data_IF_730908495044
#
_entry.id   IF_730908495044
#
_cell.length_a   1.000
_cell.length_b   1.000
_cell.length_c   1.000
_cell.angle_alpha   90.00
_cell.angle_beta   90.00
_cell.angle_gamma   90.00
#
_symmetry.space_group_name_H-M   'P 1'
#
loop_
_entity.id
_entity.type
_entity.pdbx_description
1 polymer ?
#
# COMPACT_ATOMS: atom_id res chain seq x y z
N UNK A 1 0.10 19.47 72.76
CA UNK A 1 0.04 20.05 72.06
C UNK A 1 0.95 20.89 70.79
N UNK A 2 0.85 19.84 69.33
CA UNK A 2 1.76 20.74 68.68
C UNK A 2 0.63 21.69 67.74
N UNK A 3 1.02 23.03 67.82
CA UNK A 3 0.15 24.48 67.37
C UNK A 3 0.85 23.96 65.94
N UNK A 4 -0.07 23.68 64.66
CA UNK A 4 0.19 24.02 63.34
C UNK A 4 0.31 25.45 62.57
N UNK A 5 1.46 26.28 62.70
CA UNK A 5 1.68 27.07 62.06
C UNK A 5 0.73 27.12 61.14
N UNK A 6 0.03 28.51 60.85
CA UNK A 6 -0.70 28.65 59.51
C UNK A 6 -0.12 29.04 58.00
N UNK A 7 -0.44 28.37 57.38
CA UNK A 7 0.11 27.77 56.09
C UNK A 7 0.49 29.51 54.97
N UNK A 8 1.70 30.01 54.94
CA UNK A 8 1.54 31.85 54.73
C UNK A 8 1.55 31.43 52.88
N UNK A 9 1.33 30.74 52.51
CA UNK A 9 1.26 30.60 50.66
C UNK A 9 0.24 29.88 50.22
N UNK A 10 -1.17 29.91 50.71
CA UNK A 10 -2.39 29.27 50.18
C UNK A 10 -2.94 30.01 48.82
N UNK A 11 -2.58 31.37 48.93
CA UNK A 11 -3.48 32.51 48.32
C UNK A 11 -3.32 32.93 46.99
N UNK A 12 -2.05 32.73 46.59
CA UNK A 12 -1.75 33.54 45.40
C UNK A 12 -1.20 33.02 44.13
N UNK A 13 -1.12 31.82 44.27
CA UNK A 13 -0.54 31.21 42.71
C UNK A 13 -1.95 30.64 41.79
N UNK A 14 -3.31 31.36 42.28
CA UNK A 14 -4.05 31.02 41.43
C UNK A 14 -3.86 31.80 40.34
N UNK A 15 -3.71 32.78 40.08
CA UNK A 15 -3.90 33.98 38.75
C UNK A 15 -2.51 32.96 37.99
N UNK A 16 -1.61 32.81 38.31
CA UNK A 16 -0.33 32.10 37.70
C UNK A 16 -0.12 31.25 36.71
N UNK A 17 -1.58 30.12 38.08
CA UNK A 17 -1.63 28.68 36.98
C UNK A 17 -2.94 28.50 36.22
N UNK A 18 -3.65 29.92 36.24
CA UNK A 18 -4.51 29.95 34.98
C UNK A 18 -3.93 30.25 33.97
N UNK A 19 -3.37 31.33 33.98
CA UNK A 19 -2.51 31.71 32.77
C UNK A 19 -1.62 30.91 31.86
N UNK A 20 -0.54 30.14 33.13
CA UNK A 20 0.12 29.02 32.56
C UNK A 20 -0.48 28.15 31.81
N UNK A 21 -1.86 27.86 32.41
CA UNK A 21 -2.68 26.50 31.90
C UNK A 21 -2.79 27.05 30.50
N UNK A 22 -3.63 28.25 30.28
CA UNK A 22 -4.12 28.78 28.89
C UNK A 22 -3.20 28.65 27.89
N UNK A 23 -1.89 29.18 28.40
CA UNK A 23 -0.42 29.03 27.55
C UNK A 23 0.07 27.55 27.08
N UNK A 24 0.06 26.67 28.13
CA UNK A 24 0.15 25.53 27.93
C UNK A 24 -0.88 24.58 26.26
N UNK A 25 -2.69 24.96 26.69
CA UNK A 25 -3.37 24.89 25.93
C UNK A 25 -3.33 25.39 24.69
N UNK A 26 -2.67 26.52 24.42
CA UNK A 26 -2.83 27.49 23.02
C UNK A 26 -1.54 26.82 22.39
N UNK A 27 -0.53 26.37 23.32
CA UNK A 27 0.69 25.90 22.89
C UNK A 27 0.82 24.37 21.86
N UNK A 28 -0.25 23.67 22.65
CA UNK A 28 -0.60 21.98 22.53
C UNK A 28 -1.68 22.19 21.06
N UNK A 29 -2.52 23.22 21.21
CA UNK A 29 -3.55 23.44 19.92
C UNK A 29 -2.39 23.85 18.81
N UNK A 30 -2.16 24.78 18.88
CA UNK A 30 -1.10 25.23 17.80
C UNK A 30 -0.12 23.67 17.12
N UNK A 31 0.65 23.66 18.26
CA UNK A 31 1.26 22.08 17.27
C UNK A 31 0.36 21.32 17.09
N UNK A 32 -0.87 20.59 17.45
CA UNK A 32 -1.59 19.98 17.21
C UNK A 32 -2.31 20.74 15.95
N UNK A 33 -2.67 21.84 15.75
CA UNK A 33 -2.90 22.55 14.29
C UNK A 33 -1.90 22.32 13.00
N UNK A 34 -0.81 22.77 13.48
CA UNK A 34 0.48 22.75 12.56
C UNK A 34 1.19 21.13 12.27
N UNK A 35 0.64 20.05 13.19
CA UNK A 35 0.85 19.02 12.48
C UNK A 35 -0.15 18.39 11.94
N UNK A 36 -1.30 18.91 12.12
CA UNK A 36 -3.08 18.47 11.47
C UNK A 36 -2.62 19.25 10.02
N UNK A 37 -2.22 20.43 10.24
CA UNK A 37 -2.37 20.98 8.88
C UNK A 37 -1.20 20.08 7.59
N UNK A 38 -0.53 19.58 8.39
CA UNK A 38 0.49 18.98 7.24
C UNK A 38 0.29 17.42 6.73
N UNK A 39 -0.74 16.69 8.27
CA UNK A 39 -1.38 15.85 7.62
C UNK A 39 -2.42 15.48 6.77
N UNK A 40 -3.52 16.93 6.75
CA UNK A 40 -4.70 17.19 6.16
C UNK A 40 -3.99 17.41 4.29
N UNK A 41 -2.50 17.96 4.39
CA UNK A 41 -2.05 18.33 3.49
C UNK A 41 -0.94 17.26 2.73
N UNK A 42 -1.26 15.94 3.12
CA UNK A 42 -0.40 15.21 3.06
C UNK A 42 -0.89 14.60 1.98
N UNK A 43 -0.05 14.82 1.06
CA UNK A 43 -0.62 15.24 -0.77
C UNK A 43 -1.19 14.40 -0.92
N UNK A 44 -2.03 14.27 -1.69
CA UNK A 44 -2.64 13.52 -2.95
C UNK A 44 -1.76 13.66 -3.77
N UNK A 45 -0.82 13.51 -3.58
CA UNK A 45 0.46 13.14 -4.90
C UNK A 45 -0.34 12.66 -5.80
N UNK A 46 -0.29 13.91 -7.03
CA UNK A 46 -0.98 13.98 -8.37
C UNK A 46 -0.51 12.61 -8.59
N UNK A 47 -1.22 11.84 -8.73
CA UNK A 47 -0.71 10.61 -9.30
C UNK A 47 -0.93 10.45 -10.77
N UNK A 48 0.50 10.65 -11.15
CA UNK A 48 0.93 10.61 -12.45
C UNK A 48 -0.24 9.73 -12.86
N UNK A 49 -1.07 10.30 -13.70
CA UNK A 49 -2.03 9.83 -14.11
C UNK A 49 -1.99 7.82 -14.02
N UNK A 50 -2.54 7.26 -13.20
CA UNK A 50 -2.62 5.97 -13.44
C UNK A 50 -3.11 5.24 -14.19
N UNK A 51 -3.25 5.64 -15.29
CA UNK A 51 -4.11 5.29 -16.63
C UNK A 51 -3.01 5.54 -17.83
N UNK A 52 -1.74 5.57 -17.96
CA UNK A 52 -1.02 6.04 -18.79
C UNK A 52 0.01 4.54 -19.62
N UNK A 53 -0.82 3.69 -19.05
CA UNK A 53 -0.08 2.51 -18.86
C UNK A 53 -0.26 2.08 -20.65
N UNK A 54 1.10 2.28 -21.75
CA UNK A 54 0.14 1.47 -22.38
C UNK A 54 -0.03 0.48 -22.88
N UNK A 55 -0.64 -0.38 -24.32
CA UNK A 55 -1.60 -1.36 -24.05
C UNK A 55 -0.23 -2.33 -24.79
N UNK A 56 0.60 -2.09 -25.41
CA UNK A 56 2.13 -2.46 -25.94
C UNK A 56 3.22 -1.97 -25.34
N UNK A 57 3.28 -1.95 -23.99
CA UNK A 57 4.35 -1.58 -23.59
C UNK A 57 5.35 -2.20 -24.28
N UNK A 58 6.77 -1.10 -23.98
CA UNK A 58 7.96 -2.77 -24.23
C UNK A 58 8.85 -2.78 -22.58
N UNK A 59 9.57 -3.69 -22.92
CA UNK A 59 10.08 -4.35 -21.61
C UNK A 59 11.10 -3.33 -20.92
N UNK A 60 11.44 -2.07 -21.44
CA UNK A 60 12.04 -1.41 -20.82
C UNK A 60 11.40 -0.67 -20.02
N UNK A 61 9.97 -0.59 -20.13
CA UNK A 61 8.68 0.32 -19.47
C UNK A 61 8.64 -0.40 -18.23
N UNK A 62 8.30 -1.64 -18.68
CA UNK A 62 7.90 -3.10 -17.80
C UNK A 62 8.94 -2.71 -16.34
N UNK A 63 10.25 -3.19 -16.82
CA UNK A 63 11.25 -3.02 -15.65
C UNK A 63 11.38 -1.67 -15.17
N UNK A 64 11.38 -0.48 -15.57
CA UNK A 64 11.21 0.51 -15.30
C UNK A 64 9.96 0.81 -14.12
N UNK A 65 8.48 0.43 -14.44
CA UNK A 65 7.45 0.53 -13.57
C UNK A 65 7.91 -0.22 -12.03
N UNK A 66 8.44 -1.85 -12.98
CA UNK A 66 8.37 -2.83 -11.29
C UNK A 66 9.34 -2.37 -10.98
N UNK A 67 10.11 -1.64 -10.81
CA UNK A 67 11.54 -1.35 -10.72
C UNK A 67 11.05 -0.32 -9.03
N UNK A 68 10.47 1.19 -10.06
CA UNK A 68 9.72 2.14 -9.57
C UNK A 68 8.65 1.50 -8.15
N UNK A 69 7.84 0.62 -8.59
CA UNK A 69 6.69 0.42 -7.77
C UNK A 69 7.11 -0.38 -6.71
N UNK A 70 8.16 -1.19 -7.07
CA UNK A 70 8.22 -2.06 -5.49
C UNK A 70 9.83 -1.74 -4.62
N UNK A 71 9.94 -0.23 -5.61
CA UNK A 71 11.12 0.56 -4.47
C UNK A 71 10.08 1.37 -3.58
N UNK A 72 8.99 1.48 -3.91
CA UNK A 72 8.25 2.55 -3.28
C UNK A 72 7.72 1.81 -2.34
N UNK A 73 7.24 0.58 -2.66
CA UNK A 73 6.46 -0.21 -1.57
C UNK A 73 7.68 -0.68 -0.62
N UNK A 74 8.84 -0.85 -0.73
CA UNK A 74 10.05 -1.22 0.22
C UNK A 74 9.98 -0.08 1.02
N UNK A 75 9.86 1.29 0.77
CA UNK A 75 10.28 2.17 1.30
C UNK A 75 9.03 2.77 2.21
N UNK A 76 7.86 2.79 1.58
CA UNK A 76 6.72 2.53 2.40
C UNK A 76 6.54 1.75 3.67
N UNK A 77 7.16 0.43 3.55
CA UNK A 77 7.43 -0.36 4.52
C UNK A 77 7.99 0.27 6.15
N UNK A 78 9.19 0.41 5.51
CA UNK A 78 10.37 0.72 6.25
C UNK A 78 9.93 2.33 6.93
N UNK A 79 9.12 3.06 6.30
CA UNK A 79 8.56 4.06 6.89
C UNK A 79 7.28 3.68 7.85
N UNK A 80 6.72 2.78 7.84
CA UNK A 80 5.11 2.53 8.25
C UNK A 80 5.98 1.77 10.61
N UNK A 81 7.33 0.41 9.68
CA UNK A 81 7.59 0.29 10.64
C UNK A 81 8.31 0.88 12.16
N UNK A 82 8.68 1.94 11.47
CA UNK A 82 9.17 3.45 12.39
C UNK A 82 8.13 3.57 13.47
N UNK A 83 6.83 3.40 12.58
CA UNK A 83 5.75 4.34 13.28
C UNK A 83 4.68 3.64 14.15
N UNK A 84 4.84 2.23 13.77
CA UNK A 84 4.55 1.09 14.79
C UNK A 84 5.04 0.77 16.08
N UNK A 85 6.81 0.81 15.95
CA UNK A 85 7.35 0.62 17.55
C UNK A 85 7.20 1.85 18.18
N UNK A 86 6.73 2.82 17.51
CA UNK A 86 6.61 3.85 18.63
C UNK A 86 5.24 3.82 19.18
N UNK A 87 4.26 3.21 18.43
CA UNK A 87 2.79 3.50 18.96
C UNK A 87 2.83 1.82 20.15
N UNK A 88 3.58 0.87 19.78
CA UNK A 88 3.28 -0.43 20.48
C UNK A 88 3.81 -0.29 21.87
N UNK A 89 4.63 0.99 22.37
CA UNK A 89 5.06 1.10 23.37
C UNK A 89 3.55 1.61 24.68
N UNK A 90 2.86 1.62 23.69
CA UNK A 90 1.70 2.30 24.67
C UNK A 90 0.68 1.05 25.32
N UNK A 91 1.35 -0.05 24.98
CA UNK A 91 0.19 -1.26 25.46
C UNK A 91 0.06 -0.98 26.87
N UNK A 92 -0.67 -0.27 27.47
CA UNK A 92 -1.70 -0.20 28.65
C UNK A 92 -2.33 -2.01 28.81
N UNK A 93 -2.13 -2.40 29.93
CA UNK A 93 -2.74 -3.32 30.59
C UNK A 93 -3.85 -3.23 30.19
N UNK A 94 -4.94 -4.16 29.42
CA UNK A 94 -6.08 -4.16 29.23
C UNK A 94 -6.19 -5.25 29.07
N UNK A 95 -6.71 -6.19 30.25
CA UNK A 95 -7.13 -7.63 30.78
C UNK A 95 -7.64 -7.42 31.14
N UNK A 96 -9.13 -7.14 30.05
CA UNK A 96 -10.40 -8.01 30.33
C UNK A 96 -11.28 -7.97 28.82
N UNK A 97 -11.48 -9.40 28.19
CA UNK A 97 -12.74 -9.54 27.68
C UNK A 97 -12.16 -11.26 26.67
N UNK A 98 -12.30 -12.45 27.26
CA UNK A 98 -12.26 -13.23 26.53
C UNK A 98 -13.25 -13.63 25.24
N UNK A 99 -13.17 -13.34 24.26
CA UNK A 99 -13.42 -13.89 22.91
C UNK A 99 -12.64 -13.96 21.95
N UNK A 100 -12.39 -14.85 21.11
CA UNK A 100 -11.18 -14.68 19.95
C UNK A 100 -11.46 -13.39 19.22
N UNK A 101 -10.82 -12.18 19.79
CA UNK A 101 -10.63 -11.18 19.45
C UNK A 101 -10.00 -11.19 18.03
N UNK A 102 -10.48 -11.36 16.75
CA UNK A 102 -10.05 -10.80 15.20
C UNK A 102 -8.89 -9.68 15.61
N UNK A 103 -8.23 -9.96 15.00
CA UNK A 103 -6.42 -9.28 14.47
C UNK A 103 -6.95 -7.58 14.67
N UNK A 104 -6.69 -6.69 15.14
CA UNK A 104 -6.76 -5.58 15.58
C UNK A 104 -7.12 -4.85 13.84
N UNK A 105 -8.21 -3.92 13.67
CA UNK A 105 -8.84 -3.67 12.24
C UNK A 105 -7.40 -3.13 11.76
N UNK A 106 -6.08 -2.47 11.72
CA UNK A 106 -4.94 -2.10 11.42
C UNK A 106 -4.12 -3.01 10.98
N UNK A 107 -3.95 -4.09 11.13
CA UNK A 107 -3.17 -5.33 11.26
C UNK A 107 -3.83 -6.45 10.11
N UNK A 108 -5.04 -6.10 9.69
CA UNK A 108 -5.38 -6.75 7.87
C UNK A 108 -4.86 -6.22 7.06
N UNK A 109 -4.68 -4.72 6.92
CA UNK A 109 -3.84 -3.80 5.69
C UNK A 109 -2.61 -4.61 5.75
N UNK A 110 -1.99 -4.10 6.90
CA UNK A 110 -0.50 -4.46 6.96
C UNK A 110 0.39 -5.79 6.47
N UNK A 111 -0.65 -7.37 6.76
CA UNK A 111 -0.56 -8.28 6.33
C UNK A 111 -1.10 -8.71 5.51
N UNK A 112 -1.81 -7.68 4.25
CA UNK A 112 -2.28 -7.83 3.17
C UNK A 112 -1.09 -7.06 2.18
N UNK A 113 -0.21 -6.16 2.73
CA UNK A 113 0.84 -5.35 1.80
C UNK A 113 2.10 -6.04 2.09
N UNK A 114 2.24 -7.08 3.39
CA UNK A 114 3.33 -7.76 3.63
C UNK A 114 3.08 -9.36 2.27
N UNK A 115 2.12 -9.75 2.53
CA UNK A 115 1.77 -10.95 1.20
C UNK A 115 2.12 -10.14 0.31
N UNK A 116 1.96 -9.04 -0.30
CA UNK A 116 2.10 -8.51 -1.69
C UNK A 116 3.67 -8.44 -2.01
N UNK A 117 4.21 -7.84 -0.91
CA UNK A 117 5.57 -7.75 -0.84
C UNK A 117 6.44 -8.76 -1.04
N UNK A 118 6.28 -10.04 -0.34
CA UNK A 118 6.80 -11.06 -0.20
C UNK A 118 6.60 -11.79 -1.62
N UNK A 119 5.13 -11.72 -2.12
CA UNK A 119 5.10 -12.09 -3.51
C UNK A 119 5.95 -11.90 -4.58
N UNK A 120 5.91 -10.92 -4.60
CA UNK A 120 6.50 -9.68 -5.48
C UNK A 120 8.27 -9.84 -5.12
N UNK A 121 8.93 -10.25 -3.76
CA UNK A 121 10.43 -10.89 -3.99
C UNK A 121 10.17 -12.22 -4.79
N UNK A 122 9.62 -13.01 -4.43
CA UNK A 122 9.87 -14.80 -4.95
C UNK A 122 9.86 -14.37 -6.32
N UNK A 123 9.14 -13.32 -7.20
CA UNK A 123 9.49 -13.50 -8.65
C UNK A 123 10.99 -12.39 -9.26
N UNK A 124 11.71 -12.38 -7.98
CA UNK A 124 12.72 -11.47 -8.08
C UNK A 124 14.07 -12.46 -7.63
N UNK A 125 13.67 -13.65 -7.11
CA UNK A 125 14.58 -14.50 -6.38
C UNK A 125 15.05 -13.91 -4.87
N UNK A 126 14.06 -12.78 -4.58
CA UNK A 126 14.59 -12.17 -3.07
C UNK A 126 15.60 -10.89 -3.20
N UNK A 127 16.13 -11.08 -4.68
CA UNK A 127 16.99 -9.67 -4.92
C UNK A 127 15.89 -9.12 -5.97
N UNK A 128 15.98 -7.50 -5.39
CA UNK A 128 15.31 -6.46 -6.75
C UNK A 128 16.08 -6.15 -7.75
N UNK A 129 17.26 -6.40 -7.59
CA UNK A 129 18.26 -5.33 -8.79
C UNK A 129 18.59 -6.48 -9.27
N UNK A 130 17.32 -7.79 -9.40
CA UNK A 130 17.60 -8.86 -10.51
C UNK A 130 16.46 -7.90 -11.34
N UNK A 131 15.58 -7.10 -11.41
CA UNK A 131 14.97 -6.20 -12.21
C UNK A 131 15.45 -5.71 -13.36
N UNK A 132 16.17 -5.25 -12.78
CA UNK A 132 17.52 -4.34 -13.62
C UNK A 132 18.35 -5.58 -14.73
N UNK A 133 18.55 -6.59 -14.43
CA UNK A 133 19.52 -7.21 -15.08
C UNK A 133 18.62 -8.19 -16.44
N UNK A 134 18.80 -8.14 -17.52
CA UNK A 134 18.24 -8.85 -18.54
C UNK A 134 17.81 -10.32 -18.07
N UNK A 135 16.46 -10.47 -18.89
CA UNK A 135 16.20 -12.04 -17.58
C UNK A 135 14.72 -12.18 -17.45
N UNK A 136 14.46 -11.40 -16.96
CA UNK A 136 13.01 -11.46 -16.31
C UNK A 136 12.07 -11.10 -17.15
N UNK A 137 11.39 -12.72 -17.23
CA UNK A 137 10.18 -12.60 -17.67
C UNK A 137 8.81 -11.45 -18.05
N UNK A 138 8.74 -11.15 -19.66
CA UNK A 138 7.65 -9.75 -19.09
C UNK A 138 6.56 -9.80 -18.32
N UNK A 139 5.65 -10.77 -18.66
CA UNK A 139 4.75 -11.02 -17.34
C UNK A 139 4.99 -11.07 -15.77
N UNK A 140 6.98 -11.37 -15.60
CA UNK A 140 6.87 -11.62 -14.24
C UNK A 140 6.92 -9.91 -13.71
N UNK A 141 7.51 -9.34 -14.92
CA UNK A 141 7.61 -7.48 -14.01
C UNK A 141 5.99 -7.12 -14.01
N UNK A 142 5.28 -7.54 -14.85
CA UNK A 142 3.83 -6.65 -14.90
C UNK A 142 3.36 -7.56 -13.61
N UNK A 143 3.98 -8.57 -13.26
CA UNK A 143 3.17 -9.42 -11.84
C UNK A 143 3.77 -8.58 -10.60
N UNK A 144 4.72 -8.08 -10.57
CA UNK A 144 5.80 -7.14 -9.47
C UNK A 144 4.87 -5.92 -9.34
N UNK A 145 4.98 -5.94 -10.46
CA UNK A 145 4.45 -4.50 -10.90
C UNK A 145 3.12 -4.22 -9.80
N UNK A 146 2.33 -4.72 -10.08
CA UNK A 146 0.55 -5.08 -9.45
C UNK A 146 0.46 -5.22 -7.89
N UNK A 147 1.73 -6.17 -7.88
CA UNK A 147 1.63 -6.54 -6.34
C UNK A 147 2.09 -5.55 -5.55
N UNK A 148 2.89 -4.85 -5.92
CA UNK A 148 3.75 -3.92 -5.25
C UNK A 148 2.79 -2.82 -5.15
N UNK A 149 1.93 -2.01 -6.16
CA UNK A 149 0.39 -1.02 -6.22
C UNK A 149 -0.26 -1.87 -5.41
N UNK A 150 -0.53 -3.12 -5.46
CA UNK A 150 -1.70 -3.57 -4.47
C UNK A 150 -1.08 -3.39 -2.76
N UNK A 151 0.06 -3.60 -2.88
CA UNK A 151 0.67 -3.62 -1.32
C UNK A 151 0.84 -2.30 -0.53
N UNK A 152 1.03 -0.94 -1.85
CA UNK A 152 1.02 0.27 -1.28
C UNK A 152 -0.19 0.69 -1.06
N UNK A 153 -1.08 0.51 -1.91
CA UNK A 153 -2.52 0.54 -1.51
C UNK A 153 -3.21 0.16 -0.51
N UNK A 154 -2.74 -0.97 0.21
CA UNK A 154 -2.45 -1.76 1.52
C UNK A 154 -2.32 -0.89 2.60
N UNK A 155 -1.08 -0.60 2.50
CA UNK A 155 -0.76 0.22 3.72
C UNK A 155 -1.27 1.90 3.78
N UNK A 156 -1.78 2.39 2.89
CA UNK A 156 -2.52 3.39 2.77
C UNK A 156 -4.24 3.61 3.16
N UNK A 157 -4.48 1.72 3.26
CA UNK A 157 -5.39 1.56 3.85
C UNK A 157 -7.10 1.60 2.88
N UNK A 158 -6.31 1.82 1.62
CA UNK A 158 -7.33 1.61 0.04
C UNK A 158 -7.24 0.03 -0.78
N UNK A 159 -7.79 -1.23 0.34
CA UNK A 159 -7.42 -2.13 -0.02
C UNK A 159 -8.06 -2.78 -1.07
N UNK A 160 -7.64 -2.87 -2.40
CA UNK A 160 -8.97 -3.73 -3.16
C UNK A 160 -8.08 -4.93 -4.13
N UNK A 161 -9.15 -5.79 -4.16
CA UNK A 161 -9.42 -7.16 -4.53
C UNK A 161 -8.95 -7.43 -6.47
N UNK A 162 -9.97 -6.19 -7.05
CA UNK A 162 -9.20 -6.79 -8.51
C UNK A 162 -8.96 -5.33 -9.18
N UNK A 163 -7.78 -5.85 -10.37
CA UNK A 163 -7.23 -4.95 -11.04
C UNK A 163 -8.32 -4.72 -12.47
N UNK A 164 -8.21 -3.73 -13.17
CA UNK A 164 -8.64 -3.47 -14.49
C UNK A 164 -8.31 -4.72 -15.18
N UNK A 165 -9.21 -5.40 -15.78
CA UNK A 165 -9.01 -6.61 -16.65
C UNK A 165 -9.01 -6.44 -18.11
N UNK A 166 -8.81 -5.08 -18.64
CA UNK A 166 -7.97 -4.66 -19.95
C UNK A 166 -6.49 -4.67 -19.57
N UNK A 167 -5.90 -3.68 -18.84
CA UNK A 167 -5.03 -3.80 -18.71
C UNK A 167 -4.55 -3.77 -16.83
N UNK A 168 -3.92 -4.45 -16.18
CA UNK A 168 -3.85 -4.52 -14.61
C UNK A 168 -2.84 -3.51 -14.19
N UNK A 169 -1.96 -2.81 -15.07
CA UNK A 169 -1.70 -1.83 -14.52
C UNK A 169 -2.09 -0.22 -14.79
N UNK A 170 -3.57 -0.47 -14.73
CA UNK A 170 -4.15 0.63 -14.83
C UNK A 170 -4.75 0.84 -13.10
N UNK A 171 -4.31 -0.33 -12.15
CA UNK A 171 -4.55 -0.42 -10.98
C UNK A 171 -6.47 -0.88 -10.57
N UNK A 172 -7.13 -0.72 -9.40
CA UNK A 172 -7.88 -1.04 -9.18
C UNK A 172 -9.44 -0.77 -10.15
N UNK A 173 -9.86 -1.75 -10.41
CA UNK A 173 -11.11 -1.64 -10.85
C UNK A 173 -12.66 -2.16 -9.84
N UNK A 174 -13.59 -1.62 -10.57
CA UNK A 174 -14.44 -1.47 -9.21
C UNK A 174 -15.39 -3.18 -10.44
N UNK A 175 -16.50 -3.55 -9.94
CA UNK A 175 -17.07 -5.05 -10.18
C UNK A 175 -18.03 -4.62 -11.41
N UNK A 176 -18.44 -5.32 -12.06
CA UNK A 176 -19.48 -4.71 -12.74
C UNK A 176 -20.79 -3.86 -12.61
N UNK A 177 -20.85 -2.91 -13.28
CA UNK A 177 -22.30 -2.31 -13.73
C UNK A 177 -23.30 -3.10 -14.56
N UNK A 178 -22.44 -3.80 -15.12
CA UNK A 178 -23.30 -4.24 -16.62
C UNK A 178 -22.73 -6.48 -17.06
N UNK A 179 -23.12 -6.23 -18.12
CA UNK A 179 -23.14 -8.08 -18.16
C UNK A 179 -21.82 -8.48 -18.89
N UNK A 180 -20.61 -7.85 -18.81
CA UNK A 180 -19.46 -8.04 -19.29
C UNK A 180 -19.07 -8.77 -17.58
N UNK A 181 -18.30 -9.44 -17.15
CA UNK A 181 -17.70 -10.48 -16.54
C UNK A 181 -16.52 -9.34 -15.45
N UNK A 182 -15.42 -8.80 -16.97
CA UNK A 182 -14.24 -8.58 -16.57
C UNK A 182 -14.43 -6.98 -15.32
N UNK A 183 -13.95 -6.95 -14.51
CA UNK A 183 -13.71 -5.34 -13.87
C UNK A 183 -12.69 -4.60 -14.36
N UNK A 184 -13.41 -3.26 -15.14
CA UNK A 184 -12.54 -2.00 -15.84
C UNK A 184 -12.61 -0.98 -14.55
N UNK A 185 -11.25 -0.58 -14.94
CA UNK A 185 -11.38 0.94 -14.54
C UNK A 185 -12.59 1.74 -15.00
N UNK A 186 -12.56 3.25 -14.11
CA UNK A 186 -13.47 4.19 -15.17
C UNK A 186 -12.91 4.37 -16.09
N UNK A 187 -11.83 4.77 -16.87
CA UNK A 187 -11.08 5.30 -18.03
C UNK A 187 -11.42 4.04 -19.02
N UNK A 188 -11.13 2.63 -18.37
CA UNK A 188 -11.09 1.77 -20.24
C UNK A 188 -12.56 1.68 -19.89
N UNK A 189 -13.70 1.87 -19.34
CA UNK A 189 -14.97 2.09 -19.02
C UNK A 189 -15.65 3.06 -20.21
N UNK A 190 -14.79 3.75 -20.08
CA UNK A 190 -15.25 5.13 -21.19
C UNK A 190 -15.06 5.10 -22.59
N UNK A 191 -14.00 4.24 -22.94
CA UNK A 191 -13.12 4.42 -24.14
C UNK A 191 -13.04 3.17 -24.69
N UNK A 192 -13.85 1.94 -24.07
CA UNK A 192 -13.46 0.90 -24.42
C UNK A 192 -12.06 0.32 -24.89
N UNK A 193 -10.92 0.55 -23.90
CA UNK A 193 -9.12 0.59 -24.10
C UNK A 193 -9.00 -0.91 -24.05
N UNK A 194 -7.67 -0.45 -25.08
CA UNK A 194 -7.11 -2.11 -25.68
C UNK A 194 -6.65 -3.13 -24.74
N UNK A 195 -7.05 -4.51 -24.36
CA UNK A 195 -6.48 -5.10 -23.69
C UNK A 195 -4.73 -5.08 -23.69
N UNK A 196 -3.94 -5.25 -22.44
CA UNK A 196 -2.34 -5.52 -22.15
C UNK A 196 -2.00 -6.83 -22.98
N UNK A 197 -1.21 -6.68 -23.91
CA UNK A 197 0.03 -7.52 -24.62
C UNK A 197 1.59 -6.76 -24.08
N UNK A 198 1.78 -8.22 -23.97
CA UNK A 198 3.30 -8.75 -23.51
C UNK A 198 4.02 -9.50 -24.72
N UNK A 199 5.14 -8.65 -25.09
CA UNK A 199 6.58 -9.34 -25.92
C UNK A 199 6.37 -10.78 -25.53
N UNK A 200 6.58 -11.42 -26.58
CA UNK A 200 6.96 -12.94 -26.62
C UNK A 200 8.01 -13.63 -27.01
N UNK A 201 9.08 -13.98 -25.94
CA UNK A 201 10.45 -14.71 -26.79
C UNK A 201 11.36 -12.96 -27.59
N UNK A 202 12.23 -13.33 -28.03
CA UNK A 202 13.25 -12.84 -28.75
C UNK A 202 12.61 -12.14 -29.96
N UNK A 203 11.22 -11.73 -30.34
CA UNK A 203 10.44 -11.61 -31.42
C UNK A 203 9.74 -10.27 -31.46
N UNK A 204 9.16 -10.07 -32.44
CA UNK A 204 7.96 -8.57 -32.60
C UNK A 204 6.61 -9.63 -31.97
N UNK A 205 6.35 -10.85 -31.43
CA UNK A 205 5.51 -11.15 -31.68
C UNK A 205 4.94 -10.65 -29.97
N UNK A 206 4.05 -10.38 -30.10
CA UNK A 206 2.75 -10.08 -28.59
C UNK A 206 2.08 -11.18 -28.35
N UNK A 207 1.30 -11.68 -27.08
CA UNK A 207 0.41 -11.62 -26.71
C UNK A 207 -0.65 -10.88 -25.72
N UNK A 208 -1.79 -11.23 -25.82
CA UNK A 208 -2.40 -10.74 -24.44
C UNK A 208 -2.07 -11.42 -23.19
N UNK A 209 -1.82 -10.32 -22.26
CA UNK A 209 -1.44 -10.68 -20.70
C UNK A 209 -2.16 -12.17 -20.06
N UNK A 210 -3.38 -12.03 -20.36
CA UNK A 210 -4.20 -13.25 -19.77
C UNK A 210 -3.89 -14.34 -20.25
N UNK A 211 -3.47 -14.37 -21.44
CA UNK A 211 -2.24 -15.97 -22.80
C UNK A 211 -0.83 -15.96 -22.35
N UNK A 212 -0.71 -14.87 -21.24
CA UNK A 212 1.25 -14.77 -21.07
C UNK A 212 1.65 -16.20 -19.96
N UNK A 213 2.70 -17.05 -20.30
CA UNK A 213 3.48 -18.09 -19.51
C UNK A 213 3.04 -17.38 -18.03
N UNK A 214 3.42 -18.02 -17.28
CA UNK A 214 3.67 -17.49 -15.79
C UNK A 214 2.66 -17.47 -14.81
N UNK A 215 2.74 -16.78 -13.56
CA UNK A 215 1.62 -16.50 -12.89
C UNK A 215 0.76 -15.46 -13.06
N UNK A 216 1.44 -14.24 -14.29
CA UNK A 216 0.35 -13.35 -14.23
C UNK A 216 -1.02 -13.04 -14.30
N UNK A 217 -1.55 -14.27 -15.71
CA UNK A 217 -2.72 -14.13 -15.97
C UNK A 217 -4.01 -14.47 -14.65
N UNK A 218 -3.23 -14.91 -13.42
CA UNK A 218 -4.01 -15.35 -11.93
C UNK A 218 -4.61 -13.92 -11.38
N UNK A 219 -3.97 -12.80 -11.92
CA UNK A 219 -4.72 -11.34 -11.86
C UNK A 219 -5.96 -11.38 -12.15
N UNK A 220 -6.24 -11.62 -13.19
CA UNK A 220 -7.82 -11.41 -13.74
C UNK A 220 -8.95 -12.25 -12.23
N UNK A 221 -8.69 -13.07 -11.53
CA UNK A 221 -9.26 -13.48 -10.63
C UNK A 221 -8.88 -12.88 -9.19
N UNK A 222 -8.11 -11.82 -9.20
CA UNK A 222 -7.55 -10.84 -7.81
C UNK A 222 -6.43 -10.92 -7.50
N UNK A 223 -6.09 -10.25 -6.89
CA UNK A 223 -4.61 -9.84 -6.11
C UNK A 223 -4.39 -11.19 -5.35
N UNK A 224 -5.59 -11.65 -4.56
CA UNK A 224 -5.53 -12.76 -3.70
C UNK A 224 -4.79 -13.88 -4.55
N UNK A 225 -5.15 -14.20 -5.25
CA UNK A 225 -4.91 -15.25 -6.49
C UNK A 225 -3.97 -15.47 -7.56
N UNK A 226 -3.75 -13.98 -7.35
CA UNK A 226 -2.41 -13.70 -8.03
C UNK A 226 -0.88 -14.16 -6.50
N UNK A 227 -1.18 -14.18 -5.50
CA UNK A 227 -0.50 -14.63 -4.63
C UNK A 227 0.16 -15.54 -4.15
N UNK A 228 -1.37 -16.21 -4.21
CA UNK A 228 -1.19 -17.58 -4.23
C UNK A 228 -0.12 -18.75 -5.54
N UNK A 229 -0.89 -17.83 -6.58
CA UNK A 229 -0.25 -18.56 -7.65
C UNK A 229 1.40 -18.36 -8.17
N UNK A 230 1.55 -17.06 -7.66
CA UNK A 230 3.05 -16.53 -7.40
C UNK A 230 3.88 -17.87 -6.63
N UNK A 231 3.58 -17.71 -5.84
CA UNK A 231 4.09 -18.96 -4.07
C UNK A 231 3.55 -20.48 -4.62
N UNK A 232 3.10 -21.26 -5.38
CA UNK A 232 2.98 -22.30 -6.56
C UNK A 232 4.15 -21.69 -7.32
N UNK A 233 4.47 -21.19 -7.88
CA UNK A 233 5.11 -20.89 -9.49
C UNK A 233 6.85 -20.92 -8.93
N UNK A 234 6.85 -20.21 -7.47
CA UNK A 234 8.41 -19.96 -7.02
C UNK A 234 8.57 -21.62 -6.38
N UNK A 235 7.81 -22.41 -5.97
CA UNK A 235 8.10 -23.60 -5.36
C UNK A 235 8.21 -24.72 -6.13
N UNK A 236 8.14 -24.32 -7.54
CA UNK A 236 8.65 -25.55 -8.38
C UNK A 236 9.70 -24.89 -9.67
N UNK A 237 10.56 -23.52 -9.31
CA UNK A 237 11.61 -23.11 -9.79
C UNK A 237 12.75 -23.99 -9.05
#
# INVERSE_FOLDING_TARGET
MKDALPPLFSGDFRPGLLVGGIGVVLLLGLLAGALGAVGVTRRRTPSLSPFEAPADPPVSYLRRAAERELDLLAQEFMDHEDTFTDHEYTFTDHEDSGGPAGPPSGLQPHIRAWDCFDAALLLVDGDRDALSRPGTEPADLVAVAVLARAGRAALAGDVYDRCCGANPLHGPARGPDGPDPRPVCQTCRAVAAPALTLPTGEGRDRAPYDEATGPLPAVRDGIAQLILTVREYASVQ
#
